data_IF_520666444089
#
_entry.id   IF_520666444089
#
_cell.length_a   1.000
_cell.length_b   1.000
_cell.length_c   1.000
_cell.angle_alpha   90.00
_cell.angle_beta   90.00
_cell.angle_gamma   90.00
#
_symmetry.space_group_name_H-M   'P 1'
#
loop_
_entity.id
_entity.type
_entity.pdbx_description
1 polymer ?
#
# COMPACT_ATOMS: atom_id res chain seq x y z
N UNK A 1 -15.34 3.64 18.01
CA UNK A 1 -16.68 3.82 17.36
C UNK A 1 -16.85 2.55 16.65
N UNK A 2 -18.03 1.97 16.74
CA UNK A 2 -18.69 0.55 16.32
C UNK A 2 -19.55 0.33 15.55
N UNK A 3 -18.94 -0.22 14.54
CA UNK A 3 -19.64 -0.18 13.41
C UNK A 3 -19.76 -1.77 12.83
N UNK A 4 -20.96 -2.35 12.26
CA UNK A 4 -20.98 -3.41 12.07
C UNK A 4 -20.02 -4.04 10.72
N UNK A 5 -20.52 -4.70 10.77
CA UNK A 5 -19.73 -6.08 9.23
C UNK A 5 -20.05 -5.33 8.02
N UNK A 6 -21.58 -5.36 8.07
CA UNK A 6 -22.11 -5.07 6.55
C UNK A 6 -22.13 -3.29 6.41
N UNK A 7 -21.61 -2.17 7.55
CA UNK A 7 -21.48 -1.29 7.29
C UNK A 7 -20.37 -0.52 7.22
N UNK A 8 -19.27 -1.48 7.70
CA UNK A 8 -17.47 -1.63 7.21
C UNK A 8 -17.85 -2.33 5.62
N UNK A 9 -18.13 -2.99 5.24
CA UNK A 9 -17.99 -3.32 3.88
C UNK A 9 -18.43 -2.25 2.66
N UNK A 10 -19.58 -1.65 3.21
CA UNK A 10 -20.24 -0.82 2.54
C UNK A 10 -19.39 0.35 2.09
N UNK A 11 -19.02 1.14 3.31
CA UNK A 11 -18.51 1.88 3.50
C UNK A 11 -16.85 1.80 2.77
N UNK A 12 -16.31 1.09 2.90
CA UNK A 12 -15.04 1.00 2.01
C UNK A 12 -14.66 1.10 1.03
N UNK A 13 -13.69 2.30 0.70
CA UNK A 13 -13.40 2.84 -1.43
C UNK A 13 -11.96 2.90 -0.95
N UNK A 14 -11.89 2.80 -2.35
CA UNK A 14 -10.41 3.56 -3.02
C UNK A 14 -10.58 4.74 -3.14
N UNK A 15 -9.80 5.50 -2.39
CA UNK A 15 -9.58 6.88 -2.25
C UNK A 15 -7.68 7.27 -2.69
N UNK A 16 -8.48 7.88 -3.79
CA UNK A 16 -7.42 8.34 -4.08
C UNK A 16 -6.68 9.57 -4.13
N UNK A 17 -7.21 10.76 -3.32
CA UNK A 17 -7.13 12.14 -2.99
C UNK A 17 -6.23 11.74 -1.56
N UNK A 18 -5.04 11.37 -1.31
CA UNK A 18 -4.29 10.86 -0.09
C UNK A 18 -3.72 11.67 0.47
N UNK A 19 -3.34 12.00 1.50
CA UNK A 19 -2.57 12.98 2.46
C UNK A 19 -1.85 12.80 3.59
N UNK A 20 -0.80 13.33 3.87
CA UNK A 20 0.31 12.69 4.42
C UNK A 20 0.35 12.92 6.22
N UNK A 21 -0.99 13.44 6.21
CA UNK A 21 -1.49 13.83 8.02
C UNK A 21 -1.58 12.48 8.46
N UNK A 22 -0.73 12.38 9.46
CA UNK A 22 -0.54 11.06 10.84
C UNK A 22 -1.72 11.29 12.07
N UNK A 23 -3.02 10.59 11.54
CA UNK A 23 -3.65 10.13 12.56
C UNK A 23 -3.20 9.38 13.38
N UNK A 24 -2.73 8.19 13.36
CA UNK A 24 -2.12 7.09 14.30
C UNK A 24 -0.88 7.06 14.10
N UNK A 25 -0.55 6.34 14.95
CA UNK A 25 1.29 6.25 15.80
C UNK A 25 1.25 4.85 14.57
N UNK A 26 2.66 4.92 13.82
CA UNK A 26 3.17 3.98 12.96
C UNK A 26 3.08 2.36 13.70
N UNK A 27 3.21 2.30 15.19
CA UNK A 27 3.28 1.49 15.69
C UNK A 27 1.56 0.45 15.56
N UNK A 28 1.03 1.68 16.02
CA UNK A 28 -0.35 1.47 15.78
C UNK A 28 -0.96 0.63 14.09
N UNK A 29 -1.10 1.12 13.49
CA UNK A 29 -1.17 1.16 11.78
C UNK A 29 -0.48 0.05 11.22
N UNK A 30 0.86 -0.52 11.80
CA UNK A 30 1.54 -1.79 11.88
C UNK A 30 1.02 -3.13 12.64
N UNK A 31 0.00 -2.64 13.67
CA UNK A 31 -0.61 -3.61 14.70
C UNK A 31 -1.37 -3.90 13.48
N UNK A 32 -2.48 -3.56 13.22
CA UNK A 32 -3.37 -3.24 12.28
C UNK A 32 -3.35 -4.02 11.31
N UNK A 33 -2.25 -3.68 10.68
CA UNK A 33 -1.61 -4.50 9.65
C UNK A 33 -1.29 -5.98 9.46
N UNK A 34 -0.45 -6.32 10.42
CA UNK A 34 0.08 -7.42 10.93
C UNK A 34 -1.73 -8.32 11.47
N UNK A 35 -2.32 -7.81 12.32
CA UNK A 35 -3.56 -8.52 12.13
C UNK A 35 -4.66 -9.08 11.09
N UNK A 36 -4.54 -8.13 10.34
CA UNK A 36 -5.12 -8.35 9.17
C UNK A 36 -4.68 -9.46 8.47
N UNK A 37 -3.21 -9.55 8.45
CA UNK A 37 -2.41 -10.82 7.26
C UNK A 37 -2.78 -12.33 8.11
N UNK A 38 -2.88 -11.95 10.07
CA UNK A 38 -2.06 -13.20 10.71
C UNK A 38 -4.34 -13.77 10.55
N UNK A 39 -5.26 -12.91 10.46
CA UNK A 39 -6.58 -13.30 10.66
C UNK A 39 -7.52 -13.48 9.02
N UNK A 40 -6.58 -13.11 7.75
CA UNK A 40 -7.39 -12.96 6.50
C UNK A 40 -6.97 -14.81 6.00
N UNK A 41 -8.02 -14.71 5.39
CA UNK A 41 -7.70 -16.57 4.96
C UNK A 41 -6.98 -15.67 3.76
N UNK A 42 -6.07 -17.46 3.40
CA UNK A 42 -5.50 -17.36 2.59
C UNK A 42 -6.11 -18.96 1.10
N UNK A 43 -5.70 -19.05 0.12
CA UNK A 43 -6.18 -20.05 -0.74
C UNK A 43 -5.51 -21.21 -0.01
N UNK A 44 -6.27 -22.34 0.27
CA UNK A 44 -5.80 -23.68 0.54
C UNK A 44 -4.51 -23.58 1.92
N UNK A 45 -5.29 -22.34 2.66
CA UNK A 45 -4.41 -21.91 4.09
C UNK A 45 -2.90 -22.15 3.67
N UNK A 46 -2.59 -21.34 2.60
CA UNK A 46 -0.75 -21.19 2.14
C UNK A 46 -0.14 -20.42 2.68
N UNK A 47 -0.70 -19.23 3.84
CA UNK A 47 0.06 -18.16 4.32
C UNK A 47 1.06 -17.86 4.36
N UNK A 48 0.88 -18.16 2.46
CA UNK A 48 2.41 -17.39 1.50
C UNK A 48 2.52 -15.83 1.76
N UNK A 49 1.44 -15.36 1.79
CA UNK A 49 1.00 -13.69 1.88
C UNK A 49 3.03 -13.08 2.86
N UNK A 50 3.45 -12.00 2.37
CA UNK A 50 4.53 -11.26 3.67
C UNK A 50 4.15 -10.13 2.58
N UNK A 51 4.89 -9.18 4.14
CA UNK A 51 4.37 -7.59 3.51
C UNK A 51 5.54 -6.50 4.07
N UNK A 52 5.77 -6.20 3.34
CA UNK A 52 6.73 -4.95 4.17
C UNK A 52 6.11 -3.38 4.08
N UNK A 53 6.28 -2.83 5.16
CA UNK A 53 5.52 -1.16 5.65
C UNK A 53 6.88 -0.28 5.32
N UNK A 54 6.51 0.87 4.68
CA UNK A 54 7.57 1.27 4.90
C UNK A 54 7.13 3.16 4.98
N UNK A 55 8.15 3.67 5.23
CA UNK A 55 7.96 5.38 6.78
C UNK A 55 8.70 6.11 6.02
N UNK A 56 8.76 7.31 5.77
CA UNK A 56 9.49 8.18 6.12
C UNK A 56 10.22 8.40 4.29
N UNK A 57 11.49 7.80 4.75
CA UNK A 57 12.88 8.11 4.05
C UNK A 57 12.65 6.51 3.24
N UNK A 58 12.33 5.89 3.22
CA UNK A 58 12.06 4.14 2.81
C UNK A 58 10.97 4.35 1.86
N UNK A 59 9.67 5.24 2.45
CA UNK A 59 9.05 5.25 1.52
C UNK A 59 9.16 6.53 0.09
N UNK A 60 9.54 7.38 0.96
CA UNK A 60 10.28 8.08 -0.57
C UNK A 60 11.15 7.18 -1.42
N UNK A 61 12.12 6.69 -0.60
CA UNK A 61 12.71 5.63 -2.14
C UNK A 61 12.47 4.77 -2.83
N UNK A 62 11.11 4.36 -2.40
CA UNK A 62 10.75 3.48 -2.87
C UNK A 62 10.13 4.01 -4.25
N UNK A 63 8.98 5.57 -4.14
CA UNK A 63 8.48 5.76 -5.08
C UNK A 63 9.59 6.56 -5.86
N UNK A 64 10.45 6.76 -5.51
CA UNK A 64 11.37 7.30 -6.47
C UNK A 64 11.92 6.20 -7.21
N UNK A 65 12.38 5.29 -6.56
CA UNK A 65 12.74 3.96 -7.61
C UNK A 65 11.50 3.58 -8.64
N UNK A 66 10.19 3.98 -8.29
CA UNK A 66 9.07 3.30 -9.10
C UNK A 66 8.91 3.99 -10.18
N UNK A 67 9.28 5.69 -9.78
CA UNK A 67 9.50 6.65 -11.16
C UNK A 67 10.74 6.58 -11.87
N UNK A 68 11.63 5.95 -11.37
CA UNK A 68 12.97 5.81 -12.33
C UNK A 68 12.72 4.42 -13.30
N UNK A 69 11.91 3.46 -13.00
CA UNK A 69 11.86 2.43 -13.25
C UNK A 69 10.81 2.51 -14.70
N UNK A 70 9.71 3.08 -14.20
CA UNK A 70 9.19 3.81 -14.97
C UNK A 70 9.15 4.68 -16.44
N UNK A 71 10.10 5.35 -15.98
CA UNK A 71 10.80 6.02 -17.21
C UNK A 71 11.63 5.44 -18.10
N UNK A 72 12.10 4.20 -17.77
CA UNK A 72 12.70 3.14 -19.04
C UNK A 72 11.54 2.97 -19.65
N UNK A 73 10.39 2.52 -19.19
CA UNK A 73 9.03 1.69 -20.02
C UNK A 73 8.48 2.41 -21.04
N UNK A 74 7.71 3.83 -20.35
CA UNK A 74 6.84 4.55 -20.42
C UNK A 74 7.09 5.58 -21.49
N UNK A 75 6.76 5.77 -22.66
CA UNK A 75 7.01 6.79 -23.65
C UNK A 75 7.36 8.01 -23.34
N UNK A 76 8.26 8.88 -23.65
CA UNK A 76 8.27 10.61 -23.18
C UNK A 76 7.57 11.12 -23.26
N UNK A 77 6.67 10.85 -24.93
CA UNK A 77 5.22 11.82 -24.52
C UNK A 77 3.90 12.01 -23.54
N UNK A 78 4.34 10.21 -22.76
CA UNK A 78 3.38 10.09 -21.63
C UNK A 78 3.73 9.60 -20.48
N UNK A 79 4.90 10.39 -20.47
CA UNK A 79 6.20 10.37 -19.28
C UNK A 79 5.40 11.33 -18.14
N UNK A 80 4.65 12.56 -18.65
CA UNK A 80 4.11 14.13 -17.97
C UNK A 80 3.23 13.53 -16.92
N UNK A 81 1.92 12.58 -17.12
CA UNK A 81 0.89 11.64 -17.21
C UNK A 81 1.18 10.87 -16.20
N UNK A 82 1.86 10.23 -16.17
CA UNK A 82 2.41 8.99 -14.88
C UNK A 82 3.12 9.97 -14.04
N UNK A 83 3.83 10.98 -14.27
CA UNK A 83 4.16 11.59 -13.16
C UNK A 83 3.33 11.83 -12.17
N UNK A 84 2.45 12.63 -12.86
CA UNK A 84 1.40 12.87 -11.84
C UNK A 84 0.59 11.91 -11.36
N UNK A 85 0.43 10.81 -11.83
CA UNK A 85 0.07 9.92 -11.13
C UNK A 85 0.74 9.22 -9.80
N UNK A 86 1.81 9.22 -10.05
CA UNK A 86 2.86 8.71 -8.98
C UNK A 86 2.34 9.87 -8.23
N UNK A 87 2.83 11.08 -8.06
CA UNK A 87 2.21 12.04 -7.41
C UNK A 87 1.72 11.84 -6.51
N UNK A 88 0.48 11.57 -6.93
CA UNK A 88 -0.64 11.42 -6.40
C UNK A 88 -0.63 9.81 -5.33
N UNK A 89 -0.29 8.78 -5.90
CA UNK A 89 0.20 7.85 -5.30
C UNK A 89 1.06 7.79 -3.86
N UNK A 90 1.98 8.67 -4.16
CA UNK A 90 2.82 9.00 -3.42
C UNK A 90 2.54 9.61 -1.94
N UNK A 91 1.73 10.75 -2.65
CA UNK A 91 0.90 12.00 -1.77
C UNK A 91 0.61 11.06 -0.08
N UNK A 92 0.41 9.74 -0.04
CA UNK A 92 0.41 9.60 1.24
C UNK A 92 1.20 9.20 2.87
N UNK A 93 0.98 8.53 3.90
CA UNK A 93 1.87 8.63 5.06
C UNK A 93 2.61 7.66 4.76
N UNK A 94 2.69 6.35 4.18
CA UNK A 94 2.94 5.34 3.98
C UNK A 94 2.73 4.48 2.46
N UNK A 95 3.81 2.97 2.51
CA UNK A 95 3.05 2.24 1.87
C UNK A 95 3.33 1.13 1.92
N UNK A 96 2.13 -0.19 1.86
CA UNK A 96 2.14 -1.04 2.00
C UNK A 96 2.56 -2.40 0.92
N UNK A 97 3.65 -3.07 0.64
CA UNK A 97 4.11 -3.83 -0.20
C UNK A 97 3.58 -5.44 -0.01
N UNK A 98 3.20 -5.86 -0.72
CA UNK A 98 2.43 -7.33 -0.81
C UNK A 98 3.40 -8.01 -1.37
N UNK A 99 3.77 -9.21 -0.80
CA UNK A 99 4.64 -10.14 -1.42
C UNK A 99 3.96 -11.74 -1.19
N UNK A 100 4.59 -12.37 -2.11
CA UNK A 100 3.91 -14.12 -1.66
C UNK A 100 5.36 -14.83 -1.57
N UNK A 101 5.27 -15.53 -0.74
CA UNK A 101 6.69 -16.49 -0.58
C UNK A 101 6.18 -17.62 -1.69
N UNK A 102 6.56 -17.75 -2.73
CA UNK A 102 7.14 -18.66 -4.03
C UNK A 102 6.78 -20.37 -2.71
N UNK A 103 7.60 -20.22 -2.26
CA UNK A 103 8.33 -21.87 -1.56
C UNK A 103 6.77 -22.34 -0.74
N UNK A 104 6.11 -21.59 0.02
CA UNK A 104 5.33 -21.95 0.69
C UNK A 104 3.61 -22.54 -0.39
N UNK A 105 3.51 -21.62 -1.77
CA UNK A 105 2.71 -21.75 -2.15
C UNK A 105 2.00 -23.32 -3.11
#
# INVERSE_FOLDING_TARGET
MNKDLSSLYAERRSVYNLGNRQILPETEISGIIADALKFCPSAFNSQSARVVVLYGDYYRKLWDIVLTELSKVVPEDKMPATIEKIKTFSAGLGTVLFFEDASTV
#
